data_IF_697888608268
#
_entry.id   IF_697888608268
#
_cell.length_a   1.000
_cell.length_b   1.000
_cell.length_c   1.000
_cell.angle_alpha   90.00
_cell.angle_beta   90.00
_cell.angle_gamma   90.00
#
_symmetry.space_group_name_H-M   'P 1'
#
loop_
_entity.id
_entity.type
_entity.pdbx_description
1 polymer ?
#
# COMPACT_ATOMS: atom_id res chain seq x y z
N UNK A 1 28.39 -5.69 -0.59
CA UNK A 1 28.26 -4.58 0.11
C UNK A 1 27.20 -4.48 1.09
N UNK A 2 27.27 -4.18 2.69
CA UNK A 2 26.37 -4.18 3.47
C UNK A 2 26.03 -2.53 3.64
N UNK A 3 24.59 -2.33 3.66
CA UNK A 3 23.78 -1.08 3.78
C UNK A 3 23.55 -0.59 5.67
N UNK A 4 23.40 -2.06 6.07
CA UNK A 4 23.33 -2.05 7.17
C UNK A 4 24.10 -2.73 8.22
N UNK A 5 24.06 -2.08 9.55
CA UNK A 5 25.00 -2.88 10.37
C UNK A 5 24.43 -4.62 10.97
N UNK A 6 25.64 -4.91 11.59
CA UNK A 6 24.92 -6.37 12.13
C UNK A 6 23.31 -6.09 12.83
N UNK A 7 22.58 -6.82 12.15
CA UNK A 7 21.06 -7.19 12.56
C UNK A 7 20.67 -8.07 13.46
N UNK A 8 19.77 -8.19 14.00
CA UNK A 8 18.78 -9.17 14.78
C UNK A 8 17.31 -9.51 14.23
N UNK A 9 17.34 -11.10 14.50
CA UNK A 9 15.79 -11.26 13.86
C UNK A 9 14.40 -10.97 14.63
N UNK A 10 13.52 -10.23 14.77
CA UNK A 10 12.40 -9.92 15.67
C UNK A 10 11.06 -10.65 15.36
N UNK A 11 10.39 -11.37 15.94
CA UNK A 11 8.68 -11.64 15.46
C UNK A 11 7.85 -9.90 16.08
N UNK A 12 7.22 -9.28 14.81
CA UNK A 12 6.36 -8.28 15.43
C UNK A 12 5.07 -8.72 15.42
N UNK A 13 4.55 -8.12 16.80
CA UNK A 13 3.19 -7.83 17.26
C UNK A 13 2.19 -7.29 17.01
N UNK A 14 2.90 -6.01 17.02
CA UNK A 14 1.82 -4.78 16.25
C UNK A 14 2.50 -3.46 16.23
N UNK A 15 1.48 -2.75 15.64
CA UNK A 15 2.06 -1.48 15.57
C UNK A 15 1.37 -0.18 16.30
N UNK A 16 2.01 0.38 17.32
CA UNK A 16 0.56 1.67 17.65
C UNK A 16 0.60 2.32 17.09
N UNK A 17 1.85 3.08 16.26
CA UNK A 17 1.80 3.82 15.16
C UNK A 17 2.87 4.04 14.42
N UNK A 18 2.65 4.41 13.28
CA UNK A 18 3.42 5.30 11.85
C UNK A 18 4.86 4.68 12.49
N UNK A 19 5.72 5.03 13.48
CA UNK A 19 6.99 4.93 13.72
C UNK A 19 7.60 4.12 14.80
N UNK A 20 6.27 2.89 15.45
CA UNK A 20 6.50 2.25 16.66
C UNK A 20 6.08 1.11 16.23
N UNK A 21 6.98 -0.10 16.49
CA UNK A 21 6.91 -0.96 16.21
C UNK A 21 7.06 -2.04 17.70
N UNK A 22 6.22 -2.92 17.82
CA UNK A 22 6.14 -4.21 19.50
C UNK A 22 6.72 -5.20 18.80
N UNK A 23 7.34 -5.63 19.03
CA UNK A 23 8.36 -7.10 18.97
C UNK A 23 8.76 -8.25 20.05
N UNK A 24 8.96 -9.58 19.65
CA UNK A 24 9.94 -9.94 20.45
C UNK A 24 11.24 -10.46 19.61
N UNK A 25 12.24 -10.30 20.71
CA UNK A 25 13.41 -10.46 20.82
C UNK A 25 14.32 -11.22 21.29
N UNK A 26 14.55 -12.35 21.04
CA UNK A 26 15.21 -13.16 22.05
C UNK A 26 14.64 -13.42 23.06
N UNK A 27 13.25 -14.01 22.87
CA UNK A 27 12.17 -13.94 23.87
C UNK A 27 11.66 -12.72 24.72
N UNK A 28 12.20 -11.35 24.79
CA UNK A 28 11.91 -10.42 25.54
C UNK A 28 11.02 -9.71 24.41
N UNK A 29 10.32 -9.04 24.96
CA UNK A 29 8.84 -7.67 23.84
C UNK A 29 9.73 -6.33 24.32
N UNK A 30 9.89 -5.62 23.15
CA UNK A 30 11.09 -4.76 23.01
C UNK A 30 9.86 -3.40 22.23
N UNK A 31 10.24 -2.40 22.15
CA UNK A 31 9.82 -1.51 20.92
C UNK A 31 11.34 -1.16 19.95
N UNK A 32 10.62 -1.06 18.43
CA UNK A 32 11.60 -0.07 17.59
C UNK A 32 11.21 0.56 16.90
N UNK A 33 11.89 1.88 16.27
CA UNK A 33 11.53 2.57 15.62
C UNK A 33 11.60 2.09 14.27
N UNK A 34 10.46 2.39 13.08
CA UNK A 34 10.13 1.87 12.30
C UNK A 34 10.23 3.56 11.06
N UNK A 35 11.15 3.49 10.12
CA UNK A 35 11.45 4.46 9.47
C UNK A 35 10.66 4.13 7.97
N UNK A 36 9.71 4.01 8.38
CA UNK A 36 8.76 3.96 7.34
C UNK A 36 6.94 4.51 7.58
N UNK A 37 6.84 5.48 7.05
CA UNK A 37 5.44 6.16 7.54
C UNK A 37 3.82 5.57 6.76
N UNK A 38 4.43 4.80 5.59
CA UNK A 38 3.65 3.56 5.14
C UNK A 38 2.50 2.74 5.44
N UNK A 39 1.96 2.59 5.32
CA UNK A 39 0.78 1.42 6.17
C UNK A 39 1.27 0.17 6.59
N UNK A 40 1.86 -1.15 5.04
CA UNK A 40 2.92 -1.98 5.15
C UNK A 40 1.74 -3.05 5.78
N UNK A 41 0.77 -3.07 5.72
CA UNK A 41 -0.28 -4.06 6.58
C UNK A 41 0.05 -5.57 5.94
N UNK A 42 0.23 -5.70 4.52
CA UNK A 42 1.09 -7.05 4.07
C UNK A 42 2.25 -7.12 4.91
N UNK A 43 3.23 -6.26 5.03
CA UNK A 43 4.64 -6.64 5.46
C UNK A 43 4.50 -6.87 7.21
N UNK A 44 3.43 -6.14 7.55
CA UNK A 44 3.11 -6.24 8.89
C UNK A 44 2.44 -6.59 9.74
N UNK A 45 1.81 -8.23 9.26
CA UNK A 45 0.57 -9.27 9.79
C UNK A 45 1.64 -9.50 10.93
N UNK A 46 0.98 -9.51 12.22
CA UNK A 46 1.03 -10.97 13.46
C UNK A 46 2.09 -11.77 13.07
N UNK A 47 2.97 -11.94 13.82
CA UNK A 47 4.16 -13.02 13.42
C UNK A 47 5.13 -12.74 12.51
N UNK A 48 4.89 -11.92 11.68
CA UNK A 48 6.17 -11.30 10.69
C UNK A 48 7.13 -11.13 10.82
N UNK A 49 8.17 -11.58 10.49
CA UNK A 49 10.07 -11.27 10.60
C UNK A 49 10.59 -9.77 10.72
N UNK A 50 11.59 -9.36 11.28
CA UNK A 50 11.45 -7.87 11.32
C UNK A 50 13.16 -8.30 11.38
N UNK A 51 13.91 -7.19 11.10
CA UNK A 51 15.41 -7.26 11.15
C UNK A 51 15.29 -6.01 11.60
N UNK A 52 15.89 -6.29 12.94
CA UNK A 52 16.52 -5.00 13.48
C UNK A 52 18.01 -4.72 13.57
N UNK A 53 18.46 -3.43 13.78
CA UNK A 53 19.56 -2.63 13.56
C UNK A 53 19.84 -2.10 15.27
N UNK A 54 20.18 -2.55 15.85
CA UNK A 54 20.90 -1.61 17.06
C UNK A 54 21.24 -0.48 16.89
N UNK A 55 20.78 0.50 17.91
CA UNK A 55 21.62 1.96 17.95
C UNK A 55 22.73 1.96 18.42
N UNK A 56 23.96 2.42 17.82
CA UNK A 56 24.99 2.83 18.35
C UNK A 56 24.90 4.00 19.83
N UNK A 57 24.09 4.68 19.60
CA UNK A 57 23.66 6.22 20.34
C UNK A 57 23.17 5.04 21.75
N UNK A 58 24.19 5.69 23.12
CA UNK A 58 23.56 5.28 24.25
C UNK A 58 21.84 6.10 24.61
N UNK A 59 21.44 5.61 25.10
CA UNK A 59 20.24 6.51 25.88
C UNK A 59 19.38 6.79 25.18
N UNK A 60 18.97 6.03 23.99
CA UNK A 60 17.46 6.44 22.66
C UNK A 60 16.40 5.54 23.59
N UNK A 61 15.30 6.44 23.33
CA UNK A 61 13.91 5.43 23.91
C UNK A 61 13.73 4.36 23.31
N UNK A 62 14.41 4.43 22.07
CA UNK A 62 14.15 3.42 20.76
C UNK A 62 15.44 2.49 20.41
N UNK A 63 15.76 1.51 20.87
CA UNK A 63 17.16 1.53 21.01
C UNK A 63 17.25 0.33 19.76
N UNK A 64 16.50 0.35 19.20
CA UNK A 64 16.42 -0.98 17.69
C UNK A 64 15.98 0.23 16.91
N UNK A 65 15.83 -0.26 15.68
CA UNK A 65 15.23 0.37 14.26
C UNK A 65 15.35 -1.01 13.18
N UNK A 66 14.16 -0.77 12.62
CA UNK A 66 13.84 -2.10 11.85
C UNK A 66 14.13 -1.46 10.53
N UNK A 67 15.18 -2.60 9.96
CA UNK A 67 15.59 -1.97 8.40
C UNK A 67 15.13 -2.95 7.37
N UNK A 68 14.46 -4.00 7.44
CA UNK A 68 13.74 -4.96 6.69
C UNK A 68 12.59 -5.98 7.39
N UNK A 69 11.80 -6.07 6.42
CA UNK A 69 10.88 -6.84 6.82
C UNK A 69 10.89 -8.07 5.91
N UNK A 70 10.65 -9.22 6.56
CA UNK A 70 10.85 -10.64 5.87
C UNK A 70 9.24 -10.81 5.08
N UNK A 71 9.33 -10.82 4.19
CA UNK A 71 8.32 -11.93 3.29
C UNK A 71 8.35 -12.82 2.33
N UNK A 72 7.78 -14.63 2.59
CA UNK A 72 8.00 -15.04 2.09
C UNK A 72 9.23 -15.63 1.75
N UNK A 73 10.06 -15.78 3.17
CA UNK A 73 11.59 -16.37 3.57
C UNK A 73 12.60 -14.97 2.74
N UNK A 74 11.89 -13.98 2.34
CA UNK A 74 13.52 -12.43 1.86
C UNK A 74 12.99 -11.52 2.20
N UNK A 75 14.03 -10.85 2.68
CA UNK A 75 14.37 -9.64 3.40
C UNK A 75 13.67 -8.68 2.18
N UNK A 76 13.02 -7.40 2.44
CA UNK A 76 12.32 -6.54 1.79
C UNK A 76 12.85 -4.88 2.95
N UNK A 77 13.51 -4.79 2.20
CA UNK A 77 13.74 -3.11 3.09
C UNK A 77 12.75 -2.05 3.18
N UNK A 78 12.62 -1.64 4.24
CA UNK A 78 11.88 -1.30 5.20
C UNK A 78 12.32 0.53 5.30
N UNK A 79 13.31 1.00 5.42
CA UNK A 79 13.80 2.21 5.66
C UNK A 79 14.13 3.01 4.71
N UNK A 80 13.07 3.79 4.87
CA UNK A 80 13.13 5.01 3.74
C UNK A 80 14.19 6.00 3.39
N UNK A 81 14.72 6.08 4.15
CA UNK A 81 16.07 6.98 3.83
C UNK A 81 17.30 6.40 3.52
N UNK A 82 17.77 5.41 3.73
CA UNK A 82 18.61 4.28 3.11
C UNK A 82 18.14 3.98 1.41
N UNK A 83 16.93 4.26 1.76
CA UNK A 83 16.67 3.96 0.20
C UNK A 83 17.36 5.06 -0.78
N UNK A 84 17.64 6.17 -0.43
CA UNK A 84 18.60 7.21 -0.68
C UNK A 84 19.64 7.22 -0.98
N UNK A 85 20.66 6.31 0.00
CA UNK A 85 21.85 6.28 0.02
C UNK A 85 22.28 5.13 -0.98
N UNK A 86 21.35 3.99 -0.83
CA UNK A 86 21.25 3.36 -1.69
C UNK A 86 21.05 3.30 -3.30
N UNK A 87 20.52 4.20 -3.87
CA UNK A 87 19.93 4.72 -5.39
C UNK A 87 21.01 5.31 -5.42
N UNK A 88 21.52 6.23 -4.57
CA UNK A 88 23.14 7.06 -4.85
C UNK A 88 24.44 5.88 -5.28
N UNK A 89 24.25 4.74 -4.41
CA UNK A 89 25.55 3.89 -4.62
C UNK A 89 24.82 3.09 -6.33
N UNK A 90 23.69 3.24 -6.51
CA UNK A 90 23.71 2.46 -7.78
C UNK A 90 23.87 3.46 -8.88
N UNK A 91 23.85 4.85 -8.98
CA UNK A 91 23.82 5.66 -10.10
C UNK A 91 25.33 5.99 -9.93
N UNK A 92 25.86 5.97 -8.64
CA UNK A 92 27.40 6.21 -8.92
C UNK A 92 27.86 4.89 -9.44
N UNK A 93 27.27 3.85 -9.57
CA UNK A 93 27.91 2.82 -10.24
C UNK A 93 27.35 2.65 -11.44
N UNK A 94 26.33 3.37 -12.30
CA UNK A 94 25.87 3.74 -13.55
C UNK A 94 25.14 2.08 -14.13
N UNK A 95 24.74 1.65 -13.04
CA UNK A 95 24.07 0.65 -13.07
C UNK A 95 22.07 0.79 -13.02
N UNK A 96 21.61 2.04 -12.86
CA UNK A 96 19.87 2.33 -12.96
C UNK A 96 20.11 2.20 -14.48
N UNK A 97 18.58 1.28 -14.67
CA UNK A 97 18.15 1.90 -16.36
C UNK A 97 18.00 3.33 -16.75
N UNK A 98 18.46 3.74 -17.86
CA UNK A 98 18.00 5.10 -17.92
C UNK A 98 18.63 6.21 -17.63
N UNK A 99 19.98 5.85 -16.42
CA UNK A 99 20.46 7.26 -16.04
C UNK A 99 22.11 6.76 -16.17
N UNK A 100 21.84 5.60 -17.22
CA UNK A 100 23.71 5.63 -17.58
C UNK A 100 24.39 6.36 -17.93
N UNK A 101 25.50 7.02 -17.35
CA UNK A 101 26.26 8.17 -17.71
C UNK A 101 26.09 9.13 -17.00
N UNK A 102 25.02 9.39 -16.20
CA UNK A 102 24.56 10.64 -15.61
C UNK A 102 25.59 10.97 -14.09
N UNK A 103 26.09 11.36 -13.66
CA UNK A 103 26.63 11.84 -12.46
C UNK A 103 26.06 12.43 -11.09
N UNK A 104 26.37 12.21 -10.03
CA UNK A 104 25.27 12.86 -9.16
C UNK A 104 26.40 14.59 -8.94
N UNK A 105 25.66 15.92 -8.94
CA UNK A 105 26.37 17.05 -8.64
C UNK A 105 26.21 17.58 -7.40
N UNK A 106 24.87 17.05 -6.98
CA UNK A 106 24.64 18.07 -6.22
C UNK A 106 23.31 16.94 -4.98
N UNK A 107 23.26 16.56 -4.17
CA UNK A 107 22.35 16.00 -2.91
C UNK A 107 21.11 17.15 -2.47
N UNK A 108 19.95 16.96 -2.19
CA UNK A 108 19.01 17.45 -1.54
C UNK A 108 19.00 18.94 -2.31
N UNK A 109 18.44 19.41 -3.55
CA UNK A 109 18.71 20.62 -4.18
C UNK A 109 17.04 21.08 -4.39
N UNK A 110 17.36 22.13 -3.70
CA UNK A 110 16.11 23.01 -3.99
C UNK A 110 15.91 23.62 -5.58
N UNK A 111 14.65 23.28 -6.07
CA UNK A 111 13.95 23.89 -6.69
C UNK A 111 12.59 24.43 -6.96
N UNK A 112 12.01 25.48 -7.12
CA UNK A 112 11.12 25.73 -6.80
C UNK A 112 10.45 25.67 -5.47
N UNK A 113 9.41 24.79 -4.99
CA UNK A 113 8.98 25.22 -3.13
C UNK A 113 9.08 23.66 -2.98
N UNK A 114 10.09 22.57 -4.03
CA UNK A 114 10.01 21.51 -3.24
C UNK A 114 11.98 20.98 -3.58
N UNK A 115 12.34 20.22 -2.79
CA UNK A 115 13.39 19.62 -2.25
C UNK A 115 13.75 18.58 -3.08
N UNK A 116 14.41 18.14 -4.08
CA UNK A 116 14.80 16.93 -4.84
C UNK A 116 16.08 15.96 -3.87
N UNK A 117 16.11 15.01 -4.15
CA UNK A 117 17.03 13.98 -3.47
C UNK A 117 18.37 14.28 -4.35
N UNK A 118 18.72 14.34 -5.64
CA UNK A 118 19.42 14.70 -6.37
C UNK A 118 19.16 15.66 -7.37
N UNK A 119 20.59 16.07 -8.14
CA UNK A 119 20.91 16.87 -9.38
C UNK A 119 21.59 15.97 -9.55
N UNK A 120 21.30 15.64 -11.06
CA UNK A 120 22.26 14.22 -11.96
C UNK A 120 22.82 15.76 -13.48
N UNK A 121 23.88 15.24 -13.66
CA UNK A 121 24.39 15.54 -15.12
C UNK A 121 24.98 14.83 -16.00
N UNK A 122 24.19 14.46 -17.20
CA UNK A 122 24.48 14.05 -18.36
C UNK A 122 24.91 14.66 -19.71
N UNK A 123 26.10 14.95 -19.83
CA UNK A 123 27.02 15.52 -20.90
C UNK A 123 26.76 16.94 -20.43
N UNK A 124 25.40 17.87 -21.25
CA UNK A 124 25.04 19.11 -21.11
C UNK A 124 23.21 19.55 -20.54
N UNK A 125 23.19 18.15 -20.16
CA UNK A 125 21.69 17.63 -19.73
C UNK A 125 21.59 17.83 -18.00
N UNK A 126 20.75 18.48 -17.72
CA UNK A 126 20.85 18.30 -16.13
C UNK A 126 19.04 17.78 -15.67
N UNK A 127 19.52 16.53 -14.69
CA UNK A 127 18.74 15.91 -14.36
C UNK A 127 17.51 15.64 -12.94
N UNK A 128 16.47 16.26 -12.42
CA UNK A 128 16.30 16.29 -10.91
C UNK A 128 15.77 15.29 -10.84
N UNK A 129 16.65 14.21 -10.13
CA UNK A 129 15.86 13.24 -9.58
C UNK A 129 15.03 12.95 -8.59
N UNK A 130 13.92 12.37 -8.02
CA UNK A 130 13.43 12.45 -6.80
C UNK A 130 13.47 10.32 -6.42
N UNK A 131 13.82 10.40 -5.38
CA UNK A 131 13.65 8.41 -4.89
C UNK A 131 12.39 8.20 -4.16
N UNK A 132 11.61 7.25 -4.53
CA UNK A 132 10.59 6.86 -3.71
C UNK A 132 10.93 5.33 -3.46
N UNK A 133 10.47 5.14 -2.25
CA UNK A 133 10.61 3.89 -1.60
C UNK A 133 9.00 3.36 -1.88
N UNK A 134 9.38 2.34 -2.48
CA UNK A 134 8.10 1.34 -3.03
C UNK A 134 7.95 0.16 -2.00
N UNK A 135 6.91 -0.06 -0.58
CA UNK A 135 6.81 -1.09 -0.15
C UNK A 135 5.52 -1.75 -0.43
N UNK A 136 4.58 -1.65 -1.07
CA UNK A 136 3.35 -2.07 -1.58
C UNK A 136 3.48 -2.57 -2.60
N UNK A 137 3.07 -4.20 -1.94
CA UNK A 137 2.96 -5.62 -2.85
C UNK A 137 2.29 -6.18 -3.13
N UNK A 138 1.99 -6.81 -4.36
CA UNK A 138 0.68 -7.83 -4.67
C UNK A 138 2.02 -8.98 -4.83
N UNK A 139 1.61 -9.92 -5.66
CA UNK A 139 2.32 -11.18 -6.01
C UNK A 139 3.68 -10.79 -7.21
N UNK A 140 2.98 -10.13 -8.34
CA UNK A 140 3.68 -9.53 -9.55
C UNK A 140 3.63 -8.02 -9.67
N UNK A 141 3.39 -7.48 -8.72
CA UNK A 141 2.90 -6.10 -8.79
C UNK A 141 3.33 -5.28 -7.74
N UNK A 142 4.11 -4.03 -8.06
CA UNK A 142 4.26 -2.96 -6.55
C UNK A 142 3.26 -1.83 -6.98
N UNK A 143 3.07 -1.40 -6.31
CA UNK A 143 2.42 0.28 -6.20
C UNK A 143 2.95 1.20 -5.13
N UNK A 144 2.46 2.48 -5.70
CA UNK A 144 2.93 3.36 -5.01
C UNK A 144 2.14 5.06 -4.79
N UNK A 145 1.10 5.47 -4.17
CA UNK A 145 1.61 5.40 -3.04
C UNK A 145 1.22 4.44 -2.33
N UNK A 146 1.53 3.97 -0.68
CA UNK A 146 0.69 3.49 0.12
C UNK A 146 -0.15 4.33 1.10
N UNK A 147 -0.44 5.61 0.85
CA UNK A 147 -0.87 6.65 1.67
C UNK A 147 -1.15 7.74 1.13
N UNK A 148 -2.15 8.43 1.17
CA UNK A 148 -2.58 9.86 0.39
C UNK A 148 -1.28 10.87 0.18
N UNK A 149 -0.48 11.23 -0.99
CA UNK A 149 0.57 12.45 -0.39
C UNK A 149 0.31 13.18 -1.58
N UNK A 150 -0.23 14.34 -1.35
CA UNK A 150 -0.25 15.87 -1.70
C UNK A 150 1.69 16.28 -1.86
N UNK A 151 2.29 16.05 -1.01
CA UNK A 151 3.54 16.49 -1.65
C UNK A 151 4.14 15.52 -2.50
N UNK A 152 3.90 14.41 -2.75
CA UNK A 152 4.57 13.26 -4.19
C UNK A 152 3.72 13.92 -5.08
N UNK A 153 2.26 14.52 -5.06
CA UNK A 153 1.98 14.58 -6.17
C UNK A 153 2.63 15.92 -6.93
N UNK A 154 2.59 17.27 -6.12
CA UNK A 154 3.52 18.69 -6.02
C UNK A 154 4.46 18.05 -6.74
N UNK A 155 5.52 17.30 -6.63
CA UNK A 155 6.99 17.03 -6.29
C UNK A 155 6.91 16.27 -8.31
N UNK A 156 6.05 15.21 -8.40
CA UNK A 156 5.60 15.43 -9.86
C UNK A 156 5.28 16.71 -11.02
N UNK A 157 4.51 17.30 -10.40
CA UNK A 157 4.04 18.73 -11.55
C UNK A 157 5.37 19.51 -11.20
N UNK A 158 6.00 20.05 -10.66
CA UNK A 158 7.27 20.28 -10.72
C UNK A 158 8.23 19.98 -11.29
N UNK A 159 8.21 18.51 -11.08
CA UNK A 159 9.17 17.56 -12.64
C UNK A 159 8.95 17.88 -13.84
N UNK A 160 7.40 17.54 -13.61
CA UNK A 160 7.18 17.81 -15.41
C UNK A 160 7.20 19.16 -15.87
N UNK A 161 7.50 19.98 -14.77
CA UNK A 161 7.58 22.05 -15.93
C UNK A 161 8.74 21.81 -16.35
N UNK A 162 9.87 21.58 -15.39
CA UNK A 162 11.54 21.20 -15.98
C UNK A 162 11.53 21.64 -17.30
N UNK A 163 11.09 20.05 -17.91
CA UNK A 163 10.62 20.32 -19.40
C UNK A 163 11.02 20.92 -20.46
N UNK A 164 9.76 21.85 -19.94
CA UNK A 164 9.97 23.67 -20.36
C UNK A 164 10.73 24.53 -20.28
N UNK A 165 12.01 24.07 -19.64
CA UNK A 165 13.46 25.25 -18.76
C UNK A 165 14.43 24.25 -19.47
N UNK A 166 14.32 23.31 -20.66
CA UNK A 166 15.24 22.70 -21.01
C UNK A 166 15.74 21.70 -19.73
N UNK A 167 15.49 21.09 -19.27
CA UNK A 167 16.03 20.63 -17.87
C UNK A 167 15.01 19.01 -17.65
N UNK A 168 15.19 18.16 -16.92
CA UNK A 168 14.66 16.45 -17.35
C UNK A 168 14.51 16.32 -15.69
N UNK A 169 12.90 15.75 -15.47
CA UNK A 169 12.59 15.58 -14.30
C UNK A 169 12.94 14.11 -14.16
N UNK A 170 13.11 13.33 -13.55
CA UNK A 170 12.95 11.88 -13.00
C UNK A 170 12.45 11.29 -11.73
N UNK A 171 11.80 10.18 -11.66
CA UNK A 171 11.49 9.86 -10.53
C UNK A 171 12.20 8.26 -10.50
N UNK A 172 12.78 7.99 -9.59
CA UNK A 172 13.12 6.15 -9.36
C UNK A 172 12.21 5.42 -8.04
N UNK A 173 11.55 4.69 -8.55
CA UNK A 173 10.93 3.95 -7.46
C UNK A 173 11.59 2.79 -6.80
N UNK A 174 12.25 2.48 -6.07
CA UNK A 174 12.68 1.67 -5.52
C UNK A 174 11.84 0.37 -4.80
N UNK A 175 11.95 -1.02 -5.48
CA UNK A 175 11.06 -1.88 -5.47
C UNK A 175 12.17 -3.39 -5.17
N UNK A 176 12.14 -3.38 -3.35
CA UNK A 176 12.67 -4.66 -2.98
C UNK A 176 12.41 -5.88 -3.01
N UNK A 177 10.95 -6.11 -4.10
CA UNK A 177 10.37 -7.31 -4.08
C UNK A 177 10.88 -8.12 -5.41
N UNK A 178 11.29 -8.94 -5.24
CA UNK A 178 11.70 -9.92 -6.48
C UNK A 178 11.24 -10.55 -7.29
N UNK A 179 9.70 -10.61 -7.14
CA UNK A 179 8.83 -11.53 -8.15
C UNK A 179 7.74 -10.15 -8.66
N UNK A 180 8.37 -8.75 -7.73
CA UNK A 180 7.15 -7.83 -8.66
C UNK A 180 7.31 -7.63 -10.31
N UNK A 181 6.45 -7.73 -11.63
CA UNK A 181 7.28 -7.56 -12.65
C UNK A 181 6.70 -6.27 -13.36
N UNK A 182 5.43 -5.60 -12.22
CA UNK A 182 5.16 -4.33 -12.78
C UNK A 182 4.93 -3.28 -11.72
N UNK A 183 4.76 -2.21 -12.52
CA UNK A 183 4.71 -0.81 -11.30
C UNK A 183 3.70 -0.50 -11.98
N UNK A 184 2.60 -0.15 -10.75
CA UNK A 184 1.69 1.26 -10.81
C UNK A 184 1.34 1.94 -10.01
N UNK A 185 0.94 3.28 -10.36
CA UNK A 185 0.62 4.40 -9.37
C UNK A 185 -0.47 3.72 -8.54
N UNK A 186 -0.46 3.63 -7.22
CA UNK A 186 -1.82 3.26 -6.74
C UNK A 186 -2.95 3.69 -6.15
N UNK A 187 -3.90 3.85 -7.47
CA UNK A 187 -4.97 4.78 -7.75
C UNK A 187 -6.05 4.40 -7.07
N UNK A 188 -5.86 3.58 -6.22
CA UNK A 188 -7.22 2.99 -5.51
C UNK A 188 -6.67 4.07 -3.59
N UNK A 189 -5.54 4.02 -3.34
CA UNK A 189 -5.28 4.76 -2.57
C UNK A 189 -5.19 6.52 -2.82
N UNK A 190 -4.28 6.84 -3.53
CA UNK A 190 -4.29 7.91 -4.30
C UNK A 190 -4.79 8.35 -5.66
N UNK A 191 -5.47 8.80 -5.92
CA UNK A 191 -5.94 9.01 -7.14
C UNK A 191 -5.59 10.07 -7.82
N UNK A 192 -5.68 11.08 -7.20
CA UNK A 192 -4.87 12.71 -7.97
C UNK A 192 -3.44 11.97 -7.88
N UNK A 193 -2.71 11.17 -7.26
CA UNK A 193 -1.14 11.21 -7.37
C UNK A 193 -1.17 10.61 -9.13
N UNK A 194 -1.95 9.36 -9.11
CA UNK A 194 -2.28 8.84 -10.06
C UNK A 194 -2.17 9.19 -11.52
N UNK A 195 -3.24 9.90 -11.24
CA UNK A 195 -3.19 11.31 -12.17
C UNK A 195 -2.95 12.06 -13.00
N UNK A 196 -1.93 12.33 -12.10
CA UNK A 196 -1.09 13.35 -11.84
C UNK A 196 0.48 12.62 -12.90
N UNK A 197 0.56 11.05 -12.28
CA UNK A 197 1.72 10.51 -12.72
C UNK A 197 1.03 10.57 -14.66
N UNK A 198 -0.06 10.10 -14.84
CA UNK A 198 0.17 9.24 -16.07
C UNK A 198 -0.27 10.77 -16.76
N UNK A 199 -0.60 12.06 -16.34
CA UNK A 199 -0.24 12.68 -16.82
C UNK A 199 0.80 13.52 -17.23
N UNK A 200 1.84 13.66 -16.47
CA UNK A 200 3.54 13.58 -16.69
C UNK A 200 4.29 12.44 -17.40
N UNK A 201 3.47 11.25 -18.08
CA UNK A 201 4.05 9.97 -18.48
C UNK A 201 5.32 10.24 -19.84
N UNK A 202 5.00 11.45 -20.41
CA UNK A 202 5.91 11.58 -21.47
C UNK A 202 6.95 12.92 -20.82
N UNK A 203 6.87 13.21 -19.82
CA UNK A 203 7.54 14.33 -19.26
C UNK A 203 8.25 14.19 -18.27
N UNK A 204 7.84 13.29 -17.34
CA UNK A 204 9.25 12.96 -16.46
C UNK A 204 9.41 11.31 -16.83
N UNK A 205 10.73 11.25 -16.65
CA UNK A 205 11.34 9.55 -16.37
C UNK A 205 10.96 8.83 -15.69
N UNK A 206 9.64 8.01 -15.73
CA UNK A 206 10.03 6.82 -14.31
C UNK A 206 10.40 5.76 -14.48
N UNK A 207 11.19 5.44 -13.17
CA UNK A 207 12.25 4.71 -13.28
C UNK A 207 11.48 3.63 -11.93
N UNK A 208 11.03 2.61 -12.54
CA UNK A 208 10.49 1.23 -11.29
C UNK A 208 11.64 0.65 -11.31
N UNK A 209 12.60 0.64 -10.30
CA UNK A 209 14.04 -0.35 -10.23
C UNK A 209 13.59 -0.77 -9.56
N UNK A 210 13.89 -2.38 -9.21
CA UNK A 210 13.72 -3.66 -8.81
C UNK A 210 14.83 -4.06 -8.41
N UNK A 211 14.78 -4.26 -7.11
CA UNK A 211 16.27 -4.97 -6.68
C UNK A 211 16.00 -5.56 -5.34
N UNK A 212 16.92 -7.04 -5.42
CA UNK A 212 17.17 -7.84 -4.63
C UNK A 212 18.05 -8.16 -3.29
N UNK A 213 17.32 -7.92 -2.12
CA UNK A 213 18.79 -8.09 -1.15
C UNK A 213 18.73 -9.56 -0.70
N UNK A 214 19.65 -9.91 -0.24
CA UNK A 214 20.22 -11.18 -0.29
C UNK A 214 19.80 -11.84 1.12
N UNK A 215 19.66 -12.84 1.86
CA UNK A 215 19.66 -13.23 3.15
C UNK A 215 20.49 -11.96 4.37
N UNK A 216 21.51 -12.16 4.08
CA UNK A 216 22.11 -11.51 4.90
C UNK A 216 21.93 -10.46 4.72
N UNK A 217 21.03 -9.22 4.08
CA UNK A 217 20.81 -8.04 3.72
C UNK A 217 21.52 -6.94 3.04
N UNK A 218 22.51 -8.04 2.06
CA UNK A 218 23.75 -7.14 1.34
C UNK A 218 22.94 -7.55 -0.13
N UNK A 219 23.45 -5.92 -1.28
CA UNK A 219 22.95 -5.94 -2.36
C UNK A 219 22.97 -7.23 -3.18
N UNK A 220 21.94 -7.81 -4.00
CA UNK A 220 22.57 -8.05 -5.44
C UNK A 220 22.86 -7.54 -6.11
N UNK A 221 23.43 -8.02 -7.74
CA UNK A 221 24.41 -6.91 -8.61
C UNK A 221 23.16 -6.89 -9.90
N UNK A 222 22.09 -7.53 -9.70
CA UNK A 222 20.90 -7.40 -10.49
C UNK A 222 20.23 -6.47 -10.43
N UNK A 223 20.29 -5.06 -11.23
CA UNK A 223 19.22 -3.89 -11.29
C UNK A 223 18.03 -4.43 -12.44
N UNK A 224 17.14 -4.23 -12.12
CA UNK A 224 15.80 -4.15 -13.36
C UNK A 224 15.32 -3.53 -13.29
N UNK A 225 14.43 -2.88 -14.73
CA UNK A 225 13.49 -1.83 -14.68
C UNK A 225 11.57 -2.75 -14.83
N UNK A 226 11.21 -2.56 -14.12
CA UNK A 226 9.65 -2.77 -13.99
C UNK A 226 9.01 -2.47 -14.82
N UNK A 227 8.05 -3.11 -16.02
CA UNK A 227 7.06 -2.35 -16.77
C UNK A 227 6.00 -1.53 -16.26
N UNK A 228 5.88 -0.56 -16.78
CA UNK A 228 4.06 0.38 -16.46
C UNK A 228 3.27 0.09 -17.93
N UNK A 229 2.77 -0.83 -17.01
CA UNK A 229 1.31 -1.14 -17.93
C UNK A 229 0.51 0.24 -18.07
N UNK A 230 0.76 1.49 -18.78
CA UNK A 230 -0.09 2.55 -19.41
C UNK A 230 -1.63 2.66 -19.11
N UNK A 231 -1.52 1.11 -20.18
CA UNK A 231 -3.14 0.95 -20.71
C UNK A 231 -3.92 0.70 -19.44
N UNK A 232 -3.68 -0.31 -18.54
CA UNK A 232 -4.20 -0.36 -17.02
C UNK A 232 -4.50 0.62 -16.70
N UNK A 233 -2.94 1.71 -16.35
CA UNK A 233 -3.60 2.96 -15.62
C UNK A 233 -4.74 3.96 -16.46
N UNK A 234 -4.67 3.85 -17.15
CA UNK A 234 -5.73 4.60 -17.66
C UNK A 234 -7.04 4.62 -18.07
N UNK A 235 -7.45 2.36 -18.09
CA UNK A 235 -8.55 2.24 -18.09
C UNK A 235 -8.99 2.29 -16.64
N UNK A 236 -7.82 1.93 -15.68
CA UNK A 236 -8.67 1.71 -14.00
C UNK A 236 -8.80 2.97 -13.25
N UNK A 237 -7.64 3.84 -13.43
CA UNK A 237 -7.52 4.86 -12.48
C UNK A 237 -8.38 5.94 -12.73
N UNK A 238 -9.63 5.75 -12.42
CA UNK A 238 -10.78 6.56 -12.30
C UNK A 238 -11.83 6.14 -11.00
N UNK A 239 -12.41 8.02 -10.74
CA UNK A 239 -13.10 7.58 -9.62
C UNK A 239 -14.35 6.89 -9.72
N UNK A 240 -14.45 5.71 -10.04
CA UNK A 240 -15.34 4.79 -9.73
C UNK A 240 -15.35 3.29 -8.99
N UNK A 241 -15.84 2.38 -9.05
CA UNK A 241 -15.37 1.06 -8.75
C UNK A 241 -16.23 0.46 -7.61
N UNK A 242 -15.74 -0.48 -6.50
CA UNK A 242 -15.88 -1.22 -5.10
C UNK A 242 -15.42 -0.14 -4.45
N UNK A 243 -15.68 -0.66 -3.29
CA UNK A 243 -15.18 -0.52 -1.85
C UNK A 243 -15.63 -1.58 -0.64
N UNK A 244 -14.82 -1.74 0.43
CA UNK A 244 -14.75 -2.14 1.51
C UNK A 244 -15.10 -1.04 2.50
N UNK A 245 -16.27 -1.62 3.31
CA UNK A 245 -16.36 -0.97 4.72
C UNK A 245 -15.94 -1.52 5.56
N UNK A 246 -15.30 -0.90 6.93
CA UNK A 246 -14.84 -1.90 7.87
C UNK A 246 -14.73 -1.16 9.47
N UNK A 247 -16.38 -1.28 10.10
CA UNK A 247 -17.44 -0.78 11.25
C UNK A 247 -17.25 -1.83 12.31
N UNK A 248 -17.00 -0.90 13.35
CA UNK A 248 -16.46 -1.85 14.61
C UNK A 248 -17.77 -1.71 15.18
N UNK A 249 -18.53 -2.61 16.03
CA UNK A 249 -19.75 -2.58 16.95
C UNK A 249 -19.29 -2.95 18.42
N UNK A 250 -18.97 -2.36 19.33
CA UNK A 250 -18.59 -2.35 20.44
C UNK A 250 -19.46 -4.08 21.11
N UNK A 251 -20.95 -3.63 21.12
CA UNK A 251 -21.00 -5.02 21.94
C UNK A 251 -22.63 -5.21 20.92
N UNK A 252 -22.52 -6.79 21.15
CA UNK A 252 -23.99 -7.01 20.12
C UNK A 252 -25.49 -6.38 20.94
N UNK A 253 -26.39 -6.08 19.55
CA UNK A 253 -27.30 -5.22 19.62
C UNK A 253 -28.24 -5.64 18.41
N UNK A 254 -29.62 -5.56 19.41
CA UNK A 254 -30.74 -5.72 17.91
C UNK A 254 -31.08 -4.04 17.34
N UNK A 255 -31.08 -3.57 16.23
CA UNK A 255 -31.07 -2.76 15.63
C UNK A 255 -32.13 -2.41 14.48
N UNK A 256 -33.39 -1.30 14.46
CA UNK A 256 -33.51 -1.42 13.41
C UNK A 256 -32.96 -0.62 11.98
N UNK A 257 -33.28 -1.36 11.11
CA UNK A 257 -32.41 -1.31 10.04
C UNK A 257 -33.16 -0.84 8.83
N UNK A 258 -33.65 0.30 8.59
CA UNK A 258 -35.04 0.85 7.35
C UNK A 258 -36.09 -0.42 7.00
N UNK A 259 -36.04 -0.74 5.91
CA UNK A 259 -37.36 -1.35 5.51
C UNK A 259 -36.72 -3.30 5.94
N UNK A 260 -35.51 -3.46 6.12
CA UNK A 260 -35.16 -4.93 6.73
C UNK A 260 -35.71 -5.24 8.40
N UNK A 261 -36.64 -4.19 8.67
CA UNK A 261 -36.93 -3.83 10.03
C UNK A 261 -35.70 -4.44 10.96
N UNK A 262 -36.16 -5.44 12.26
CA UNK A 262 -35.15 -5.17 13.48
C UNK A 262 -34.45 -6.66 13.49
N UNK A 263 -32.85 -6.35 13.00
CA UNK A 263 -31.92 -7.04 13.29
C UNK A 263 -31.08 -7.66 14.26
N UNK A 264 -30.66 -8.38 14.63
CA UNK A 264 -29.75 -8.61 16.21
C UNK A 264 -28.55 -8.91 15.44
N UNK A 265 -27.29 -7.90 16.13
CA UNK A 265 -25.94 -8.21 15.55
C UNK A 265 -25.03 -8.27 16.26
N UNK A 266 -23.94 -9.39 16.09
CA UNK A 266 -23.21 -9.66 17.20
C UNK A 266 -22.28 -8.96 17.26
N UNK A 267 -21.42 -8.49 18.64
CA UNK A 267 -20.82 -7.78 18.69
C UNK A 267 -19.16 -8.41 18.01
N UNK A 268 -18.56 -7.11 17.23
CA UNK A 268 -17.09 -7.47 16.22
C UNK A 268 -16.91 -6.21 15.14
N UNK A 269 -16.47 -6.78 13.75
CA UNK A 269 -16.18 -6.32 13.55
C UNK A 269 -16.75 -6.22 12.39
N UNK A 270 -17.21 -5.52 11.18
CA UNK A 270 -18.50 -5.20 10.10
C UNK A 270 -17.33 -5.33 8.98
N UNK A 271 -17.74 -6.29 7.64
CA UNK A 271 -17.50 -6.17 6.52
C UNK A 271 -17.95 -5.49 5.43
N UNK A 272 -18.39 -4.37 5.04
CA UNK A 272 -19.39 -4.37 4.06
C UNK A 272 -18.93 -3.78 2.41
N UNK A 273 -19.65 -4.78 1.39
CA UNK A 273 -19.14 -4.66 0.15
C UNK A 273 -20.11 -3.36 -0.46
N UNK A 274 -19.51 -2.55 -1.31
CA UNK A 274 -20.49 -1.67 -1.71
C UNK A 274 -20.11 -1.26 -3.38
N UNK A 275 -20.73 -0.84 -3.95
CA UNK A 275 -19.91 0.05 -5.06
C UNK A 275 -20.50 1.75 -5.55
N UNK A 276 -19.78 2.19 -6.09
CA UNK A 276 -19.97 3.72 -6.33
C UNK A 276 -19.54 3.77 -8.08
N UNK A 277 -20.48 3.85 -9.47
CA UNK A 277 -20.25 3.88 -10.65
C UNK A 277 -19.89 5.23 -11.20
N UNK A 278 -19.83 6.06 -10.62
CA UNK A 278 -19.36 7.29 -10.35
C UNK A 278 -19.37 7.82 -9.04
N UNK A 279 -18.07 9.13 -8.85
CA UNK A 279 -17.90 9.69 -7.57
C UNK A 279 -17.47 8.93 -6.31
N UNK A 280 -16.60 7.69 -6.61
CA UNK A 280 -16.62 6.70 -5.48
C UNK A 280 -16.14 7.64 -4.18
N UNK A 281 -14.99 8.43 -4.47
CA UNK A 281 -14.22 9.21 -3.69
C UNK A 281 -15.39 9.74 -2.61
N UNK A 282 -16.51 10.79 -3.13
CA UNK A 282 -17.63 11.24 -2.61
C UNK A 282 -18.70 10.18 -1.67
N UNK A 283 -19.11 9.03 -2.18
CA UNK A 283 -19.55 7.94 -1.56
C UNK A 283 -18.82 7.28 -0.26
N UNK A 284 -17.47 6.85 -0.55
CA UNK A 284 -16.89 6.81 0.97
C UNK A 284 -16.99 8.35 1.66
N UNK A 285 -16.34 9.07 1.73
CA UNK A 285 -17.14 10.77 2.79
C UNK A 285 -18.18 10.46 2.74
N UNK A 286 -19.01 10.16 2.51
CA UNK A 286 -20.49 10.03 2.96
C UNK A 286 -20.45 9.25 3.87
N UNK A 287 -20.06 7.81 3.44
CA UNK A 287 -20.10 6.77 4.69
C UNK A 287 -19.75 7.13 6.08
N UNK A 288 -18.67 8.15 6.10
CA UNK A 288 -17.96 8.35 7.15
C UNK A 288 -18.55 9.42 7.94
N UNK A 289 -19.15 10.51 7.07
CA UNK A 289 -19.85 11.27 7.98
C UNK A 289 -20.95 11.30 8.66
N UNK A 290 -20.82 11.92 9.63
CA UNK A 290 -22.37 11.61 10.82
C UNK A 290 -23.50 12.48 10.67
N UNK A 291 -24.43 12.46 11.35
CA UNK A 291 -25.26 13.32 11.14
C UNK A 291 -26.18 13.37 10.07
N UNK A 292 -25.82 12.47 9.12
CA UNK A 292 -26.57 12.50 7.65
C UNK A 292 -28.12 12.05 7.52
N UNK A 293 -28.79 12.32 6.55
CA UNK A 293 -29.88 11.65 6.25
C UNK A 293 -29.64 10.20 6.16
N UNK A 294 -30.21 8.92 6.78
CA UNK A 294 -30.32 7.69 6.33
C UNK A 294 -31.05 7.22 5.34
N UNK A 295 -30.22 6.66 4.33
CA UNK A 295 -30.55 6.27 3.06
C UNK A 295 -30.57 4.46 2.73
N UNK A 296 -29.15 4.25 2.68
CA UNK A 296 -28.86 2.64 2.64
C UNK A 296 -28.54 2.28 4.31
N UNK A 297 -29.18 0.54 3.55
CA UNK A 297 -28.82 -0.14 5.41
C UNK A 297 -27.83 0.39 5.69
N UNK A 298 -26.66 0.44 5.71
CA UNK A 298 -25.12 0.63 5.87
C UNK A 298 -25.71 1.98 6.77
N UNK A 299 -26.06 2.47 6.19
CA UNK A 299 -26.11 3.95 6.96
C UNK A 299 -26.99 3.92 8.21
N UNK A 300 -27.88 2.88 8.58
CA UNK A 300 -28.11 2.77 9.96
C UNK A 300 -27.79 1.56 10.96
N UNK A 301 -26.34 1.12 10.66
CA UNK A 301 -25.23 0.48 11.33
C UNK A 301 -24.77 1.47 11.30
N UNK A 302 -24.42 2.08 10.81
CA UNK A 302 -23.59 3.63 10.72
C UNK A 302 -23.14 4.38 12.35
N UNK A 303 -24.73 4.60 12.63
CA UNK A 303 -25.34 5.32 13.60
C UNK A 303 -24.76 4.49 14.84
N UNK A 304 -24.52 3.27 14.86
CA UNK A 304 -24.15 2.69 15.97
C UNK A 304 -22.88 1.65 16.40
N UNK A 305 -22.14 1.96 15.21
CA UNK A 305 -20.81 1.06 14.76
C UNK A 305 -19.71 2.44 14.87
N UNK A 306 -18.86 2.00 15.35
CA UNK A 306 -17.78 2.99 14.87
C UNK A 306 -16.83 2.77 13.34
N UNK A 307 -16.86 3.68 12.86
CA UNK A 307 -15.68 4.05 11.56
C UNK A 307 -14.58 3.93 11.51
N UNK A 308 -14.28 2.75 11.34
CA UNK A 308 -12.67 1.87 10.83
C UNK A 308 -12.54 2.66 10.33
N UNK A 309 -12.67 2.07 8.53
CA UNK A 309 -11.76 1.88 7.40
C UNK A 309 -13.01 2.03 5.86
N UNK A 310 -12.55 2.90 5.31
CA UNK A 310 -13.42 2.83 3.65
C UNK A 310 -11.68 2.61 2.66
N UNK A 311 -12.32 1.40 2.33
CA UNK A 311 -11.20 0.88 1.30
C UNK A 311 -11.61 0.60 -0.34
N UNK A 312 -10.99 1.83 -0.91
CA UNK A 312 -11.57 1.85 -2.23
C UNK A 312 -11.46 0.54 -3.02
N UNK A 313 -11.62 -0.04 -3.81
CA UNK A 313 -11.22 -0.64 -5.19
C UNK A 313 -11.68 -0.24 -6.38
N UNK A 314 -11.18 0.95 -6.75
CA UNK A 314 -10.90 1.69 -7.98
C UNK A 314 -11.07 0.71 -9.02
N UNK A 315 -11.70 0.33 -10.02
CA UNK A 315 -11.97 -0.38 -11.29
C UNK A 315 -12.90 0.04 -12.17
N UNK A 316 -12.75 -0.59 -13.34
CA UNK A 316 -13.45 -0.02 -14.63
C UNK A 316 -14.58 -1.26 -14.83
N UNK A 317 -14.22 -2.52 -14.33
CA UNK A 317 -15.04 -4.03 -13.95
C UNK A 317 -16.13 -3.87 -12.78
N UNK A 318 -17.31 -4.00 -12.65
CA UNK A 318 -18.02 -4.39 -11.58
C UNK A 318 -17.92 -5.24 -10.59
N UNK A 319 -17.31 -5.09 -9.56
CA UNK A 319 -16.38 -6.15 -8.82
C UNK A 319 -17.44 -6.43 -7.50
N UNK A 320 -18.28 -5.61 -7.05
CA UNK A 320 -18.95 -5.72 -6.24
C UNK A 320 -19.55 -6.76 -5.29
N UNK A 321 -20.24 -7.96 -6.35
CA UNK A 321 -20.65 -8.95 -5.41
C UNK A 321 -19.53 -10.10 -6.03
N UNK A 322 -18.59 -9.97 -6.74
CA UNK A 322 -17.48 -10.94 -6.55
C UNK A 322 -16.76 -10.78 -5.03
N UNK A 323 -16.53 -9.44 -5.01
CA UNK A 323 -15.89 -8.46 -3.07
C UNK A 323 -16.49 -9.33 -2.14
N UNK A 324 -17.65 -9.25 -2.16
CA UNK A 324 -19.17 -10.00 -1.62
C UNK A 324 -18.83 -11.49 -1.05
N UNK A 325 -18.41 -12.30 -2.02
CA UNK A 325 -18.48 -13.55 -2.26
C UNK A 325 -16.83 -14.02 -1.46
N UNK A 326 -15.61 -13.14 -1.76
CA UNK A 326 -14.49 -13.14 -1.15
C UNK A 326 -14.62 -12.67 0.31
N UNK A 327 -15.01 -11.75 0.30
CA UNK A 327 -15.39 -11.21 2.12
C UNK A 327 -16.19 -12.03 2.92
N UNK A 328 -17.14 -12.75 2.46
CA UNK A 328 -18.22 -14.18 3.13
C UNK A 328 -17.50 -15.49 3.40
N UNK A 329 -16.25 -15.46 2.63
CA UNK A 329 -15.37 -17.15 2.33
C UNK A 329 -14.28 -16.60 4.28
N UNK A 330 -13.96 -15.57 3.96
CA UNK A 330 -13.44 -14.94 5.21
C UNK A 330 -13.75 -14.44 6.68
N UNK A 331 -15.55 -14.66 6.44
CA UNK A 331 -15.95 -13.81 7.90
C UNK A 331 -16.68 -15.09 8.23
N UNK A 332 -16.73 -14.79 9.69
CA UNK A 332 -17.25 -15.47 10.52
C UNK A 332 -18.56 -15.71 10.58
N UNK A 333 -19.43 -14.89 10.23
CA UNK A 333 -21.13 -14.98 9.76
C UNK A 333 -21.54 -13.90 8.46
N UNK A 334 -22.78 -13.96 8.29
CA UNK A 334 -23.24 -12.71 7.22
C UNK A 334 -24.73 -12.44 7.48
N UNK A 335 -24.86 -11.36 7.50
CA UNK A 335 -26.08 -10.61 7.75
C UNK A 335 -27.26 -10.60 6.81
N UNK A 336 -28.10 -11.59 6.70
CA UNK A 336 -28.62 -12.15 5.30
C UNK A 336 -29.54 -10.69 5.07
N UNK A 337 -29.92 -10.66 3.47
CA UNK A 337 -30.16 -9.49 2.81
C UNK A 337 -29.82 -7.89 2.72
N UNK A 338 -28.69 -8.01 3.43
CA UNK A 338 -27.93 -6.70 4.31
C UNK A 338 -27.38 -6.22 2.62
N UNK A 339 -27.89 -5.12 1.97
CA UNK A 339 -27.50 -4.28 0.73
C UNK A 339 -27.25 -5.30 -0.04
N UNK A 340 -27.81 -6.31 -0.53
CA UNK A 340 -27.76 -6.89 -1.48
C UNK A 340 -29.08 -6.88 -2.43
N UNK A 341 -30.53 -6.11 -2.32
CA UNK A 341 -31.56 -5.39 -2.84
C UNK A 341 -31.62 -6.23 -4.77
N UNK A 342 -30.30 -5.80 -5.18
CA UNK A 342 -30.42 -5.78 -6.51
C UNK A 342 -29.66 -7.14 -7.36
N UNK A 343 -29.13 -8.00 -6.14
CA UNK A 343 -28.08 -8.98 -7.06
C UNK A 343 -28.73 -10.13 -6.34
N UNK A 344 -28.42 -11.30 -6.75
CA UNK A 344 -28.55 -12.52 -6.09
C UNK A 344 -27.81 -13.07 -4.80
N UNK A 345 -27.03 -11.91 -4.27
CA UNK A 345 -26.09 -12.36 -3.17
C UNK A 345 -26.82 -12.25 -1.85
N UNK A 346 -26.71 -13.21 -1.23
CA UNK A 346 -27.21 -13.72 0.01
C UNK A 346 -26.79 -12.76 1.31
N UNK A 347 -26.08 -11.57 0.95
CA UNK A 347 -25.56 -10.74 1.89
C UNK A 347 -24.53 -9.96 1.02
N UNK A 348 -24.14 -8.22 1.52
CA UNK A 348 -22.92 -7.82 0.93
C UNK A 348 -21.80 -7.19 2.58
N UNK A 349 -23.20 -7.61 3.65
CA UNK A 349 -22.97 -7.14 5.10
C UNK A 349 -22.13 -8.61 5.41
N UNK A 350 -20.51 -8.83 5.83
CA UNK A 350 -19.90 -9.54 7.30
C UNK A 350 -19.66 -9.39 8.24
N UNK A 351 -19.51 -10.44 9.10
CA UNK A 351 -18.80 -10.11 10.79
C UNK A 351 -18.23 -11.11 10.72
N UNK A 352 -16.88 -10.63 11.80
CA UNK A 352 -15.56 -11.52 12.36
C UNK A 352 -15.14 -10.59 13.72
N UNK A 353 -14.60 -11.57 14.41
CA UNK A 353 -14.55 -11.40 15.87
C UNK A 353 -12.96 -10.46 15.73
N UNK A 354 -12.19 -10.64 14.82
CA UNK A 354 -10.61 -9.96 14.78
C UNK A 354 -10.68 -9.05 13.94
N UNK A 355 -9.44 -7.88 14.16
CA UNK A 355 -9.47 -6.83 13.59
C UNK A 355 -9.13 -7.45 11.91
N UNK A 356 -9.82 -7.09 10.69
CA UNK A 356 -9.89 -8.04 10.05
C UNK A 356 -8.00 -7.62 8.93
N UNK A 357 -7.81 -5.78 9.80
CA UNK A 357 -6.36 -5.42 8.89
C UNK A 357 -5.46 -6.40 9.76
N UNK A 358 -5.44 -6.85 10.98
CA UNK A 358 -4.59 -7.78 11.10
C UNK A 358 -4.75 -9.27 10.88
N UNK A 359 -5.74 -9.72 9.61
CA UNK A 359 -5.68 -11.16 9.41
C UNK A 359 -5.06 -11.34 7.88
N UNK A 360 -4.52 -12.63 7.83
CA UNK A 360 -3.77 -12.30 6.88
C UNK A 360 -5.03 -12.77 5.40
N UNK A 361 -6.07 -13.39 5.66
CA UNK A 361 -7.04 -13.61 4.57
C UNK A 361 -7.59 -12.18 4.46
N UNK A 362 -7.43 -11.39 5.26
CA UNK A 362 -8.73 -9.80 4.44
C UNK A 362 -7.56 -9.13 4.42
N UNK A 363 -5.97 -9.65 4.56
CA UNK A 363 -5.00 -8.38 3.44
C UNK A 363 -4.60 -9.39 2.37
N UNK A 364 -5.06 -10.30 2.31
CA UNK A 364 -5.15 -10.95 1.11
C UNK A 364 -6.38 -11.03 -0.61
N UNK A 365 -7.25 -10.74 0.49
CA UNK A 365 -8.50 -10.35 -0.73
C UNK A 365 -8.10 -8.87 -0.86
N UNK A 366 -8.16 -8.05 0.08
CA UNK A 366 -7.80 -6.81 -0.29
C UNK A 366 -6.59 -6.77 -1.85
N UNK A 367 -5.58 -7.33 -1.60
CA UNK A 367 -4.33 -7.08 -2.34
C UNK A 367 -4.93 -7.59 -3.47
N UNK A 368 -5.69 -9.11 -3.79
CA UNK A 368 -6.22 -9.52 -4.89
C UNK A 368 -7.13 -8.31 -6.11
N UNK A 369 -8.10 -7.80 -5.02
CA UNK A 369 -9.17 -7.02 -5.60
C UNK A 369 -8.41 -5.41 -6.11
N UNK A 370 -7.20 -4.96 -5.09
CA UNK A 370 -6.66 -4.10 -5.66
C UNK A 370 -5.69 -4.05 -6.70
N UNK A 371 -4.65 -5.60 -6.71
CA UNK A 371 -3.56 -5.16 -7.33
C UNK A 371 -3.44 -6.83 -8.60
N UNK A 372 -3.65 -8.15 -7.70
CA UNK A 372 -3.20 -9.14 -8.54
C UNK A 372 -4.15 -9.65 -9.63
N UNK A 373 -5.66 -9.17 -9.77
CA UNK A 373 -6.35 -9.32 -10.15
C UNK A 373 -6.28 -9.44 -11.68
N UNK A 374 -5.06 -8.18 -11.64
CA UNK A 374 -4.95 -7.56 -12.97
C UNK A 374 -3.93 -8.43 -14.34
N UNK A 375 -3.26 -9.41 -13.39
CA UNK A 375 -2.40 -10.41 -14.06
C UNK A 375 -2.92 -11.80 -13.91
N UNK A 376 -4.06 -11.81 -13.33
CA UNK A 376 -4.03 -13.61 -13.09
C UNK A 376 -5.78 -13.75 -13.45
N UNK A 377 -5.80 -14.69 -14.24
CA UNK A 377 -7.06 -15.47 -14.83
C UNK A 377 -7.99 -15.83 -14.03
N UNK A 378 -7.15 -16.10 -12.85
CA UNK A 378 -8.12 -17.14 -11.80
C UNK A 378 -8.64 -16.03 -10.74
N UNK A 379 -10.21 -16.31 -10.72
CA UNK A 379 -11.26 -15.56 -9.81
C UNK A 379 -10.52 -16.43 -8.31
N UNK A 380 -10.99 -15.39 -7.44
CA UNK A 380 -10.54 -15.28 -6.14
C UNK A 380 -11.24 -16.58 -5.15
N UNK A 381 -10.00 -17.64 -4.76
CA UNK A 381 -10.43 -18.56 -4.06
C UNK A 381 -10.62 -19.95 -4.52
N UNK A 382 -10.53 -20.15 -5.77
CA UNK A 382 -10.26 -21.61 -7.16
C UNK A 382 -8.99 -22.23 -6.84
N UNK A 383 -7.99 -21.38 -7.28
CA UNK A 383 -6.82 -22.28 -7.12
C UNK A 383 -5.80 -21.25 -5.61
N UNK A 384 -6.60 -19.74 -5.55
CA UNK A 384 -4.97 -19.05 -4.65
C UNK A 384 -4.79 -19.86 -2.87
N UNK A 385 -3.93 -19.94 -3.04
CA UNK A 385 -3.90 -20.77 -1.37
C UNK A 385 -4.19 -19.82 -0.32
N UNK A 386 -4.85 -20.05 0.49
CA UNK A 386 -5.46 -19.28 1.74
C UNK A 386 -4.09 -18.67 2.31
N UNK A 387 -3.01 -19.84 2.11
CA UNK A 387 -1.45 -19.39 2.99
C UNK A 387 -0.77 -18.28 1.32
N UNK A 388 -1.54 -17.58 0.69
CA UNK A 388 -0.22 -16.77 -0.59
C UNK A 388 0.06 -15.62 0.33
N UNK A 389 0.03 -15.35 1.41
CA UNK A 389 0.83 -14.40 2.41
C UNK A 389 2.06 -15.17 2.61
N UNK A 390 2.50 -16.69 2.77
CA UNK A 390 3.96 -16.64 2.42
C UNK A 390 3.75 -17.35 4.28
N UNK A 391 3.02 -17.49 4.69
CA UNK A 391 2.88 -17.92 6.69
C UNK A 391 2.49 -19.25 6.46
N UNK A 392 3.61 -19.76 6.95
CA UNK A 392 4.18 -20.97 7.44
C UNK A 392 5.49 -21.20 8.70
#
# INVERSE_FOLDING_TARGET
MNFFGPTEKATFIKRPNRFVVVCKLNGKTITAFLPNPGRLWELLLPGAVLYLEKSLQPGRKLPYTVVAIEREGRPVMAHTHRTNDLVEHLLRKGIIPGLEGAEITKREIRHGNSRFDFLLKRGEEEIYLEVKSCTLFGRQVAMFPDAVTARGKKHLEELAELRDRGKSGAVVFFIGWPRANYFLPDYHTDLEFSKTLLAAKDRVSFLPVGLELNPDLSLTSKVRLLRIPWDIIEKEAEDRGSYILILKLPAGRKLNIGKLGRIAFKGGYYLYAGSAQKNLTQRLERHKREGKKLFWHIDYLRTHADFQLGLPVRASDPLECELARALKRISGWEVPRFGCSDCSCSSHLFGMSEDPINTPEFISVLQYFRMDRLFVQEEWGQQIPRTACGIL
#
